data_IF_849405468531
#
_entry.id   IF_849405468531
#
_cell.length_a   1.000
_cell.length_b   1.000
_cell.length_c   1.000
_cell.angle_alpha   90.00
_cell.angle_beta   90.00
_cell.angle_gamma   90.00
#
_symmetry.space_group_name_H-M   'P 1'
#
loop_
_entity.id
_entity.type
_entity.pdbx_description
1 polymer ?
#
# COMPACT_ATOMS: atom_id res chain seq x y z
N UNK A 1 21.69 10.48 -6.04
CA UNK A 1 20.40 10.06 -4.87
C UNK A 1 20.83 9.46 -3.59
N UNK A 2 20.68 10.39 -2.53
CA UNK A 2 20.22 9.61 -1.31
C UNK A 2 19.31 8.86 -1.35
N UNK A 3 19.36 7.53 -0.58
CA UNK A 3 17.86 6.58 -0.34
C UNK A 3 17.97 6.83 0.78
N UNK A 4 16.55 7.23 0.96
CA UNK A 4 15.74 7.47 2.38
C UNK A 4 15.32 5.98 3.18
N UNK A 5 15.49 5.77 4.21
CA UNK A 5 14.76 4.67 5.16
C UNK A 5 13.57 3.99 4.51
N UNK A 6 12.80 5.30 4.27
CA UNK A 6 11.00 4.64 3.40
C UNK A 6 11.25 4.24 1.99
N UNK A 7 12.36 4.75 1.35
CA UNK A 7 12.81 4.70 0.04
C UNK A 7 13.12 2.89 0.12
N UNK A 8 14.17 2.45 1.05
CA UNK A 8 14.76 1.55 0.83
C UNK A 8 14.00 0.16 1.19
N UNK A 9 12.78 0.80 2.20
CA UNK A 9 11.76 -0.13 2.72
C UNK A 9 10.68 -0.52 1.11
N UNK A 10 10.42 0.93 0.50
CA UNK A 10 9.43 0.60 -0.86
C UNK A 10 10.31 -0.63 -1.83
N UNK A 11 12.05 -0.39 -2.11
CA UNK A 11 12.40 -1.35 -2.99
C UNK A 11 12.16 -2.46 -2.40
N UNK A 12 12.73 -2.93 -1.34
CA UNK A 12 12.93 -4.24 -1.01
C UNK A 12 11.03 -4.98 -0.97
N UNK A 13 10.45 -3.92 -0.77
CA UNK A 13 8.58 -4.55 -0.47
C UNK A 13 8.39 -4.91 -2.03
N UNK A 14 8.91 -3.92 -3.15
CA UNK A 14 8.66 -4.08 -4.27
C UNK A 14 9.17 -5.57 -5.16
N UNK A 15 10.56 -5.69 -4.18
CA UNK A 15 11.18 -7.39 -5.03
C UNK A 15 10.50 -8.61 -4.27
N UNK A 16 9.75 -8.46 -2.92
CA UNK A 16 9.09 -9.00 -2.19
C UNK A 16 7.74 -9.49 -2.86
N UNK A 17 7.28 -8.40 -2.95
CA UNK A 17 5.82 -8.76 -4.05
C UNK A 17 5.93 -9.46 -5.29
N UNK A 18 6.84 -8.97 -6.31
CA UNK A 18 7.30 -9.80 -7.10
C UNK A 18 8.02 -11.19 -7.08
N UNK A 19 8.94 -11.58 -6.16
CA UNK A 19 9.81 -12.62 -6.20
C UNK A 19 8.98 -13.79 -5.44
N UNK A 20 7.96 -12.94 -4.62
CA UNK A 20 7.53 -14.18 -3.47
C UNK A 20 6.24 -14.32 -3.54
N UNK A 21 5.49 -12.96 -4.04
CA UNK A 21 4.33 -13.47 -4.09
C UNK A 21 3.61 -13.48 -5.26
N UNK A 22 4.66 -13.06 -6.33
CA UNK A 22 3.81 -13.75 -7.73
C UNK A 22 3.52 -12.28 -8.52
N UNK A 23 3.33 -11.02 -7.84
CA UNK A 23 2.40 -10.23 -8.42
C UNK A 23 3.68 -9.56 -10.18
N UNK A 24 2.73 -8.91 -10.31
CA UNK A 24 3.33 -8.47 -12.25
C UNK A 24 4.01 -7.18 -11.45
N UNK A 25 5.13 -7.07 -12.78
CA UNK A 25 6.04 -5.76 -12.13
C UNK A 25 5.14 -4.89 -12.91
N UNK A 26 4.74 -4.81 -14.00
CA UNK A 26 3.98 -3.88 -14.94
C UNK A 26 2.48 -3.74 -13.80
N UNK A 27 1.96 -4.04 -12.80
CA UNK A 27 1.22 -3.86 -12.00
C UNK A 27 1.50 -2.87 -11.32
N UNK A 28 2.78 -2.48 -10.78
CA UNK A 28 3.03 -1.84 -9.53
C UNK A 28 3.19 -0.12 -10.37
N UNK A 29 2.89 0.77 -9.62
CA UNK A 29 2.50 2.12 -9.82
C UNK A 29 3.43 3.09 -8.95
N UNK A 30 5.08 3.37 -8.66
CA UNK A 30 5.22 3.60 -7.38
C UNK A 30 5.23 5.48 -7.82
N UNK A 31 5.01 5.88 -6.10
CA UNK A 31 5.37 7.06 -5.73
C UNK A 31 4.96 8.37 -7.05
N UNK A 32 3.63 8.49 -7.28
CA UNK A 32 2.73 8.87 -7.63
C UNK A 32 2.25 9.83 -6.98
N UNK A 33 1.92 11.55 -7.21
CA UNK A 33 0.77 12.05 -6.67
C UNK A 33 0.11 11.91 -7.30
N UNK A 34 -0.99 11.66 -6.84
CA UNK A 34 -2.28 11.50 -7.39
C UNK A 34 -2.65 13.13 -7.75
N UNK A 35 -3.45 13.21 -9.21
CA UNK A 35 -3.60 14.54 -9.41
C UNK A 35 -5.39 15.13 -9.05
N UNK A 36 -5.63 14.43 -8.82
CA UNK A 36 -7.36 14.01 -8.19
C UNK A 36 -7.08 14.10 -6.48
N UNK A 37 -5.65 13.88 -6.26
CA UNK A 37 -5.85 13.95 -4.57
C UNK A 37 -5.75 15.25 -4.25
N UNK A 38 -6.92 15.87 -3.23
CA UNK A 38 -7.30 17.22 -2.98
C UNK A 38 -6.58 17.51 -1.64
N UNK A 39 -6.22 16.38 -1.18
CA UNK A 39 -5.38 16.48 0.02
C UNK A 39 -4.17 16.36 -0.01
N UNK A 40 -3.83 16.82 -1.06
CA UNK A 40 -2.35 17.15 -1.20
C UNK A 40 -1.35 15.77 -0.59
N UNK A 41 -2.19 14.40 -0.65
CA UNK A 41 -0.91 13.36 -0.31
C UNK A 41 -0.34 12.23 -1.17
N UNK A 42 0.60 11.35 -0.50
CA UNK A 42 1.12 10.67 -2.03
C UNK A 42 0.94 9.44 -1.21
N UNK A 43 0.94 8.66 -2.29
CA UNK A 43 1.47 7.06 -1.49
C UNK A 43 2.40 6.73 -1.77
N UNK A 44 3.07 5.50 -1.50
CA UNK A 44 4.26 4.96 -1.71
C UNK A 44 4.50 4.15 -2.66
N UNK A 45 3.40 3.29 -3.04
CA UNK A 45 2.53 2.27 -3.92
C UNK A 45 1.44 1.89 -4.29
N UNK A 46 1.32 1.70 -5.48
CA UNK A 46 -0.03 1.29 -6.21
C UNK A 46 0.17 0.23 -7.01
N UNK A 47 -0.69 -0.56 -6.30
CA UNK A 47 -1.23 -2.13 -7.65
C UNK A 47 -1.78 -2.36 -8.16
N UNK A 48 -2.38 -2.56 -9.20
CA UNK A 48 -3.68 -2.78 -10.36
C UNK A 48 -3.67 -4.52 -10.26
N UNK A 49 -4.87 -4.80 -10.45
CA UNK A 49 -5.10 -6.17 -11.05
C UNK A 49 -5.36 -6.09 -12.34
N UNK A 50 -5.19 -7.31 -12.94
CA UNK A 50 -5.38 -7.78 -14.19
C UNK A 50 -6.43 -6.72 -15.22
N UNK A 51 -7.38 -6.22 -14.67
CA UNK A 51 -8.56 -5.30 -15.48
C UNK A 51 -7.85 -3.67 -15.46
N UNK A 52 -6.85 -3.34 -14.86
CA UNK A 52 -5.69 -2.23 -14.58
C UNK A 52 -6.41 -1.32 -13.63
N UNK A 53 -7.49 -1.90 -12.47
CA UNK A 53 -8.27 -0.85 -11.62
C UNK A 53 -7.36 -0.72 -10.29
N UNK A 54 -7.53 -0.10 -9.35
CA UNK A 54 -7.00 -0.61 -8.30
C UNK A 54 -7.11 -1.67 -7.06
N UNK A 55 -5.96 -2.21 -6.63
CA UNK A 55 -6.10 -3.41 -6.75
C UNK A 55 -5.63 -3.22 -4.47
N UNK A 56 -4.78 -2.80 -4.49
CA UNK A 56 -3.93 -2.42 -3.27
C UNK A 56 -2.66 -1.16 -3.20
N UNK A 57 -3.41 -0.93 -2.15
CA UNK A 57 -2.67 1.21 -1.96
C UNK A 57 -1.32 0.26 -0.88
N UNK A 58 -0.48 0.83 -0.91
CA UNK A 58 1.06 0.26 0.03
C UNK A 58 1.43 1.94 0.71
N UNK A 59 1.44 1.96 1.71
CA UNK A 59 2.61 3.03 2.63
C UNK A 59 3.33 2.44 3.03
N UNK A 60 4.71 3.05 2.47
CA UNK A 60 5.79 2.44 3.45
C UNK A 60 6.44 3.35 4.27
N UNK A 61 6.42 2.63 5.54
CA UNK A 61 7.39 3.70 6.80
C UNK A 61 9.25 2.97 6.66
N UNK A 62 9.85 4.21 7.50
CA UNK A 62 11.04 3.44 8.11
C UNK A 62 11.31 2.78 9.01
N UNK A 63 11.97 1.95 9.07
CA UNK A 63 12.10 0.69 9.91
C UNK A 63 12.39 0.64 11.19
N UNK A 64 12.46 2.14 11.62
CA UNK A 64 12.33 2.92 12.83
C UNK A 64 10.96 3.35 13.78
N UNK A 65 10.05 2.87 12.27
CA UNK A 65 8.84 3.71 12.19
C UNK A 65 7.69 2.42 13.21
N UNK A 66 7.42 2.83 14.73
CA UNK A 66 6.03 1.62 14.90
C UNK A 66 4.98 2.45 14.25
N UNK A 67 4.62 0.95 13.55
CA UNK A 67 3.14 0.96 13.02
C UNK A 67 2.26 0.81 14.45
N UNK A 68 1.19 1.66 13.88
CA UNK A 68 0.42 2.35 14.71
C UNK A 68 -0.72 2.38 14.29
N UNK A 69 -1.95 2.79 15.17
CA UNK A 69 -3.29 2.52 14.45
C UNK A 69 -3.56 4.27 13.78
N UNK A 70 -2.67 5.18 13.71
CA UNK A 70 -2.48 6.34 13.61
C UNK A 70 -2.19 6.20 12.02
N UNK A 71 -1.20 5.29 11.65
CA UNK A 71 -0.56 4.55 10.37
C UNK A 71 -1.47 4.32 9.67
N UNK A 72 -2.40 3.28 10.49
CA UNK A 72 -4.00 2.88 9.47
C UNK A 72 -4.73 4.16 9.10
N UNK A 73 -4.80 4.65 10.09
CA UNK A 73 -5.84 6.24 9.64
C UNK A 73 -5.46 7.12 8.29
N UNK A 74 -3.85 7.21 8.85
CA UNK A 74 -3.14 7.82 7.30
C UNK A 74 -3.49 7.22 5.99
N UNK A 75 -3.66 5.60 6.25
CA UNK A 75 -3.71 5.37 4.14
C UNK A 75 -5.44 5.30 4.39
N UNK A 76 -5.92 5.13 5.11
CA UNK A 76 -7.49 4.88 5.32
C UNK A 76 -7.55 6.46 4.58
N UNK A 77 -7.38 7.49 4.56
CA UNK A 77 -7.32 8.69 4.19
C UNK A 77 -7.20 8.58 2.78
N UNK A 78 -5.88 8.11 2.22
CA UNK A 78 -6.02 7.67 0.86
C UNK A 78 -7.29 6.98 0.20
N UNK A 79 -7.73 6.25 0.96
CA UNK A 79 -8.71 4.72 0.34
C UNK A 79 -9.66 5.69 -0.07
N UNK A 80 -10.18 6.83 0.66
CA UNK A 80 -11.09 7.69 0.36
C UNK A 80 -11.68 8.49 -1.22
N UNK A 81 -10.16 8.86 -1.54
CA UNK A 81 -9.66 8.94 -2.40
C UNK A 81 -9.95 8.09 -3.42
N UNK A 82 -9.42 6.59 -3.34
CA UNK A 82 -8.54 5.59 -4.57
C UNK A 82 -10.12 4.61 -4.54
N UNK A 83 -10.48 4.33 -2.99
CA UNK A 83 -11.44 3.29 -3.54
C UNK A 83 -10.93 2.09 -3.34
N UNK A 84 -9.69 1.90 -3.20
CA UNK A 84 -9.32 0.88 -3.06
C UNK A 84 -9.50 -0.28 -2.09
N UNK A 85 -9.62 -1.78 -2.80
CA UNK A 85 -10.00 -2.69 -1.66
C UNK A 85 -8.88 -3.14 -0.77
N UNK A 86 -7.82 -3.20 -0.84
CA UNK A 86 -6.73 -3.56 -0.03
C UNK A 86 -5.78 -2.61 0.40
N UNK A 87 -5.89 -2.39 2.00
CA UNK A 87 -4.19 -1.40 2.20
C UNK A 87 -3.58 -2.30 3.20
N UNK A 88 -2.31 -1.80 2.47
CA UNK A 88 -0.90 -2.32 2.90
C UNK A 88 0.25 -1.33 4.17
N UNK A 89 0.12 -1.53 4.54
CA UNK A 89 1.59 -0.76 5.66
C UNK A 89 2.62 -1.45 6.20
N UNK A 90 4.00 -1.03 5.54
CA UNK A 90 4.55 -1.74 6.10
C UNK A 90 5.86 -0.71 6.75
N UNK A 91 6.69 -1.53 7.47
CA UNK A 91 7.94 -0.88 7.81
C UNK A 91 9.55 -1.51 7.05
N UNK A 92 9.09 -2.99 6.48
CA UNK A 92 10.30 -3.23 6.15
C UNK A 92 10.03 -4.42 7.58
N UNK A 93 10.31 -4.69 8.80
CA UNK A 93 10.26 -5.96 9.65
C UNK A 93 8.37 -6.09 9.96
N UNK A 94 7.78 -5.68 9.90
CA UNK A 94 6.22 -5.89 9.89
C UNK A 94 5.39 -5.00 8.92
N UNK A 95 4.40 -5.89 8.43
CA UNK A 95 3.42 -5.66 7.44
C UNK A 95 2.15 -6.47 7.72
N UNK A 96 1.05 -4.88 7.58
CA UNK A 96 0.11 -5.39 8.15
C UNK A 96 -1.07 -5.19 6.63
N UNK A 97 -2.24 -6.10 6.21
CA UNK A 97 -2.40 -5.65 5.09
C UNK A 97 -4.39 -5.82 5.21
N UNK A 98 -4.99 -5.08 5.44
CA UNK A 98 -5.91 -4.52 5.24
C UNK A 98 -7.22 -4.85 4.34
N UNK A 99 -8.38 -5.43 4.49
CA UNK A 99 -9.60 -5.45 3.32
C UNK A 99 -10.44 -4.08 3.81
N UNK A 100 -11.08 -3.60 2.95
CA UNK A 100 -12.18 -2.67 3.00
C UNK A 100 -13.37 -3.05 2.33
N UNK A 101 -14.57 -3.09 3.37
CA UNK A 101 -15.97 -3.24 2.85
C UNK A 101 -16.28 -1.77 3.36
N UNK A 102 -16.48 -1.47 2.04
CA UNK A 102 -16.69 0.34 2.08
C UNK A 102 -18.81 0.23 2.43
N UNK A 103 -19.50 -0.62 1.80
CA UNK A 103 -20.68 -1.00 2.26
C UNK A 103 -21.29 -0.54 3.89
N UNK A 104 -20.21 -1.37 4.71
CA UNK A 104 -20.22 -1.53 6.19
C UNK A 104 -19.44 -0.99 6.89
N UNK A 105 -18.70 -0.09 6.21
CA UNK A 105 -17.30 1.17 6.33
C UNK A 105 -16.33 0.45 7.53
N UNK A 106 -15.96 -0.93 7.23
CA UNK A 106 -15.60 -1.54 7.90
C UNK A 106 -13.91 -2.00 7.22
N UNK A 107 -12.85 -2.04 8.30
CA UNK A 107 -11.11 -2.75 7.75
C UNK A 107 -11.17 -4.00 8.45
N UNK A 108 -10.43 -4.85 8.07
CA UNK A 108 -10.70 -6.13 8.07
C UNK A 108 -8.88 -6.35 8.34
N UNK A 109 -8.20 -6.67 9.01
CA UNK A 109 -6.93 -6.83 9.06
C UNK A 109 -7.01 -8.35 8.91
N UNK A 110 -5.92 -8.52 7.57
CA UNK A 110 -6.10 -10.22 6.82
C UNK A 110 -4.69 -10.74 7.77
N UNK A 111 -4.63 -12.05 7.67
CA UNK A 111 -3.61 -12.93 8.04
C UNK A 111 -2.28 -12.91 7.24
N UNK A 112 -3.25 -12.74 5.96
CA UNK A 112 -1.72 -13.26 4.52
C UNK A 112 -2.21 -12.87 3.42
N UNK A 113 -1.60 -12.20 2.83
CA UNK A 113 -1.02 -11.24 1.72
C UNK A 113 -2.50 -12.13 1.00
N UNK A 114 -3.37 -11.13 0.01
CA UNK A 114 -4.35 -11.54 -0.97
C UNK A 114 -3.73 -11.95 -2.47
N UNK A 115 -4.13 -13.14 -2.80
CA UNK A 115 -4.01 -13.21 -4.29
C UNK A 115 -3.70 -12.54 -5.74
N UNK A 116 -2.67 -11.96 -5.97
CA UNK A 116 -3.08 -11.74 -7.31
C UNK A 116 -3.77 -11.92 -8.55
N UNK A 117 -4.32 -10.63 -8.58
CA UNK A 117 -5.55 -11.13 -9.41
C UNK A 117 -5.51 -9.79 -10.65
#
# INVERSE_FOLDING_TARGET
>A
LTLTPEEHVRQLFIQFLILKMGYSKNRLSVERALEYNTLGKRFDLLIYDKDTKPFMLVECKSPKTNLTKGSLEQVSTYNQVLNVPFLCVTNGQETHVFSMDYEQKKTNLLENFPAFE
#
